data_IF_212073105330
#
_entry.id   IF_212073105330
#
_cell.length_a   1.000
_cell.length_b   1.000
_cell.length_c   1.000
_cell.angle_alpha   90.00
_cell.angle_beta   90.00
_cell.angle_gamma   90.00
#
_symmetry.space_group_name_H-M   'P 1'
#
loop_
_entity.id
_entity.type
_entity.pdbx_description
1 polymer ?
#
# COMPACT_ATOMS: atom_id res chain seq x y z
N UNK A 1 -13.77 -23.10 3.64
CA UNK A 1 -13.11 -22.01 3.34
C UNK A 1 -12.01 -22.05 3.88
N UNK A 2 -10.58 -22.16 3.28
CA UNK A 2 -9.55 -21.90 3.53
C UNK A 2 -8.85 -20.77 3.79
N UNK A 3 -8.43 -20.10 4.96
CA UNK A 3 -7.91 -18.77 5.41
C UNK A 3 -6.30 -18.49 5.05
N UNK A 4 -6.30 -17.92 4.04
CA UNK A 4 -4.24 -17.90 4.03
C UNK A 4 -4.29 -16.07 4.36
N UNK A 5 -3.89 -15.68 5.26
CA UNK A 5 -3.60 -14.67 5.77
C UNK A 5 -1.99 -14.04 5.34
N UNK A 6 -2.20 -12.90 5.23
CA UNK A 6 -0.58 -12.13 5.00
C UNK A 6 -0.61 -11.36 6.15
N UNK A 7 0.82 -11.86 6.59
CA UNK A 7 1.58 -10.84 7.81
C UNK A 7 3.04 -10.55 7.37
N UNK A 8 2.79 -8.92 7.62
CA UNK A 8 4.33 -8.19 7.27
C UNK A 8 4.68 -7.49 8.74
N UNK A 9 6.08 -8.18 8.17
CA UNK A 9 6.96 -8.06 9.70
C UNK A 9 7.97 -6.35 8.92
N UNK A 10 7.71 -5.59 10.41
CA UNK A 10 8.89 -4.51 9.99
C UNK A 10 10.22 -4.66 9.70
N UNK A 11 10.52 -6.00 9.85
CA UNK A 11 12.15 -6.08 9.38
C UNK A 11 12.44 -6.11 7.87
N UNK A 12 10.83 -6.06 7.38
CA UNK A 12 11.16 -6.31 5.28
C UNK A 12 10.39 -7.44 5.00
N UNK A 13 10.09 -8.70 5.98
CA UNK A 13 9.68 -9.79 4.96
C UNK A 13 8.22 -9.77 5.46
N UNK A 14 7.50 -10.20 4.29
CA UNK A 14 6.07 -10.61 4.02
C UNK A 14 5.47 -12.33 4.39
N UNK A 15 5.28 -12.70 5.07
CA UNK A 15 4.70 -14.08 4.94
C UNK A 15 3.31 -13.72 4.57
N UNK A 16 3.13 -15.82 4.09
CA UNK A 16 1.70 -16.28 3.72
C UNK A 16 1.43 -17.14 4.39
N UNK A 17 0.60 -17.28 5.28
CA UNK A 17 0.46 -18.88 5.96
C UNK A 17 -0.66 -19.79 5.68
N UNK A 18 -0.93 -20.57 5.60
CA UNK A 18 -2.19 -21.77 5.45
C UNK A 18 -2.47 -22.29 7.23
N UNK A 19 -3.76 -21.57 8.02
CA UNK A 19 -4.01 -21.61 8.99
C UNK A 19 -4.25 -23.17 9.37
N UNK A 20 -4.88 -23.95 8.32
CA UNK A 20 -5.38 -25.62 8.29
C UNK A 20 -3.99 -25.92 8.44
N UNK A 21 -2.97 -26.00 7.67
CA UNK A 21 -2.13 -26.87 7.98
C UNK A 21 -0.60 -26.22 8.74
N UNK A 22 -0.76 -25.14 9.34
CA UNK A 22 -0.37 -24.09 10.30
C UNK A 22 1.52 -23.78 9.77
N UNK A 23 1.64 -23.69 8.68
CA UNK A 23 2.69 -23.36 7.83
C UNK A 23 2.58 -22.15 7.18
N UNK A 24 4.05 -21.56 7.00
CA UNK A 24 4.39 -20.64 5.97
C UNK A 24 4.16 -21.29 4.30
N UNK A 25 3.75 -20.47 3.53
CA UNK A 25 3.46 -21.00 2.02
C UNK A 25 4.46 -20.40 1.80
N UNK A 26 4.64 -18.85 1.86
CA UNK A 26 5.62 -18.14 0.84
C UNK A 26 6.09 -16.90 1.84
N UNK A 27 7.43 -16.40 1.14
CA UNK A 27 7.61 -15.25 1.68
C UNK A 27 8.18 -14.37 0.79
N UNK A 28 7.98 -12.98 0.88
CA UNK A 28 8.43 -12.14 0.17
C UNK A 28 9.14 -10.71 0.62
N UNK A 29 10.21 -10.10 0.53
CA UNK A 29 11.64 -9.50 0.74
C UNK A 29 11.16 -8.23 0.35
N UNK A 30 11.61 -7.04 0.99
CA UNK A 30 11.29 -5.69 0.78
C UNK A 30 12.38 -5.01 0.54
N UNK A 31 13.42 -5.61 0.74
CA UNK A 31 14.85 -5.52 0.82
C UNK A 31 14.96 -3.93 1.50
N UNK A 32 14.43 -3.55 2.02
CA UNK A 32 14.22 -2.20 2.77
C UNK A 32 13.55 -1.74 3.77
N UNK A 33 14.18 -1.63 5.37
CA UNK A 33 13.87 -1.33 6.26
C UNK A 33 13.41 0.03 6.77
N UNK A 34 12.54 0.43 7.71
CA UNK A 34 11.17 -0.31 8.40
C UNK A 34 10.45 -0.69 7.55
N UNK A 35 9.77 -2.28 7.37
CA UNK A 35 8.16 -2.06 6.28
C UNK A 35 7.49 -1.20 7.24
N UNK A 36 6.49 -0.75 6.37
CA UNK A 36 5.69 0.27 7.22
C UNK A 36 3.92 -0.01 6.96
N UNK A 37 3.81 -0.21 5.84
CA UNK A 37 2.44 -1.25 5.66
C UNK A 37 2.78 -1.75 4.46
N UNK A 38 1.52 -3.10 4.57
CA UNK A 38 1.82 -3.46 3.00
C UNK A 38 -0.14 -4.12 3.16
N UNK A 39 -0.45 -4.22 1.67
CA UNK A 39 -1.75 -4.38 1.17
C UNK A 39 -1.46 -5.41 0.48
N UNK A 40 -2.59 -6.31 -0.05
CA UNK A 40 -3.06 -7.77 -0.63
C UNK A 40 -3.98 -6.96 -1.94
N UNK A 41 -3.46 -6.98 -3.35
CA UNK A 41 -4.57 -6.82 -4.32
C UNK A 41 -6.20 -7.76 -4.07
N UNK A 42 -7.09 -7.36 -3.77
CA UNK A 42 -8.10 -8.34 -4.15
C UNK A 42 -8.68 -8.36 -4.99
N UNK A 43 -8.08 -7.51 -5.79
CA UNK A 43 -8.71 -8.07 -7.48
C UNK A 43 -8.02 -8.57 -8.37
N UNK A 44 -6.66 -8.57 -7.84
CA UNK A 44 -5.29 -9.36 -8.58
C UNK A 44 -4.64 -10.20 -7.82
N UNK A 45 -5.03 -11.50 -6.85
CA UNK A 45 -4.68 -12.06 -6.20
C UNK A 45 -3.32 -12.11 -6.11
N UNK A 46 -2.24 -12.07 -7.09
CA UNK A 46 -0.78 -12.04 -7.51
C UNK A 46 -0.03 -10.81 -6.91
N UNK A 47 -0.87 -9.80 -7.01
CA UNK A 47 0.04 -8.32 -6.44
C UNK A 47 -0.06 -8.55 -5.03
N UNK A 48 0.95 -7.96 -4.61
CA UNK A 48 0.98 -7.30 -2.80
C UNK A 48 2.05 -6.00 -3.05
N UNK A 49 1.12 -4.87 -2.21
CA UNK A 49 2.00 -3.67 -2.26
C UNK A 49 2.27 -3.44 -1.06
N UNK A 50 3.50 -2.45 -0.82
CA UNK A 50 3.68 -1.88 0.56
C UNK A 50 4.52 -0.76 0.29
N UNK A 51 4.52 -0.23 1.75
CA UNK A 51 5.81 1.07 2.21
C UNK A 51 6.66 0.39 2.58
N UNK A 52 8.00 1.17 2.19
CA UNK A 52 9.20 1.02 3.37
C UNK A 52 9.92 1.84 2.81
N UNK A 53 10.75 2.25 3.91
CA UNK A 53 11.75 3.66 3.93
C UNK A 53 10.75 4.99 3.25
N UNK A 54 11.60 5.01 2.25
CA UNK A 54 11.03 6.35 1.51
C UNK A 54 10.52 5.89 0.14
N UNK A 55 10.10 4.52 -0.12
CA UNK A 55 10.00 3.80 -1.37
C UNK A 55 8.65 3.24 -1.17
N UNK A 56 7.43 3.27 -2.19
CA UNK A 56 6.86 1.61 -2.66
C UNK A 56 7.16 0.77 -3.09
N UNK A 57 6.24 -0.05 -2.92
CA UNK A 57 7.29 -1.34 -3.52
C UNK A 57 6.00 -2.46 -4.13
N UNK A 58 5.99 -2.79 -4.85
CA UNK A 58 5.52 -4.02 -5.98
C UNK A 58 5.52 -5.31 -6.09
N UNK A 59 4.98 -6.39 -5.88
CA UNK A 59 5.52 -7.77 -6.14
C UNK A 59 4.50 -8.52 -6.59
N UNK A 60 4.88 -9.33 -8.12
CA UNK A 60 4.21 -10.15 -8.49
C UNK A 60 4.32 -11.60 -7.91
N UNK A 61 4.19 -12.18 -6.70
CA UNK A 61 4.35 -13.74 -6.37
C UNK A 61 4.37 -14.60 -6.70
N UNK A 62 3.91 -14.31 -8.32
CA UNK A 62 3.67 -16.01 -9.04
C UNK A 62 5.27 -15.54 -9.67
N UNK A 63 6.13 -14.93 -9.80
CA UNK A 63 7.94 -14.46 -10.18
C UNK A 63 8.83 -14.46 -9.40
N UNK A 64 8.60 -13.63 -8.73
CA UNK A 64 10.18 -13.76 -7.34
C UNK A 64 9.17 -13.18 -5.96
N UNK A 65 10.08 -13.73 -5.25
CA UNK A 65 9.72 -13.11 -3.67
C UNK A 65 10.36 -11.93 -3.45
N UNK A 66 11.42 -11.11 -4.32
CA UNK A 66 12.11 -9.71 -4.44
C UNK A 66 11.11 -8.55 -5.14
N UNK A 67 11.03 -7.35 -4.81
CA UNK A 67 10.08 -6.16 -5.47
C UNK A 67 10.15 -6.41 -7.18
N UNK A 68 9.19 -6.37 -8.07
CA UNK A 68 9.34 -5.80 -9.32
C UNK A 68 9.91 -4.58 -9.69
N UNK A 69 8.55 -3.81 -8.85
CA UNK A 69 8.63 -2.37 -8.88
C UNK A 69 9.11 -1.77 -7.61
N UNK A 70 9.82 -1.02 -7.80
CA UNK A 70 10.44 -0.07 -6.57
C UNK A 70 10.65 1.43 -7.30
N UNK A 71 9.72 2.58 -6.44
CA UNK A 71 9.54 3.74 -6.73
C UNK A 71 10.03 4.52 -5.23
N UNK A 72 10.81 5.97 -5.31
CA UNK A 72 10.37 7.09 -4.27
C UNK A 72 8.99 7.29 -4.35
N UNK A 73 8.89 7.48 -3.10
CA UNK A 73 7.32 8.10 -2.89
C UNK A 73 7.28 9.80 -1.78
N UNK A 74 7.69 9.22 -0.85
CA UNK A 74 7.54 10.22 0.35
C UNK A 74 9.08 11.06 0.36
N UNK A 75 9.38 12.30 0.64
CA UNK A 75 10.46 12.43 1.08
C UNK A 75 11.10 11.63 2.58
N UNK A 76 10.10 11.79 3.08
CA UNK A 76 10.06 12.02 5.01
C UNK A 76 9.90 10.67 5.20
N UNK A 77 9.56 9.59 4.70
CA UNK A 77 9.02 8.23 5.16
C UNK A 77 8.07 8.08 4.55
N UNK A 78 7.37 7.02 4.07
CA UNK A 78 6.42 6.53 3.31
C UNK A 78 5.76 5.64 4.87
N UNK A 79 4.09 6.00 5.14
CA UNK A 79 3.65 5.05 6.34
C UNK A 79 2.67 4.02 5.96
N UNK A 80 1.58 4.64 5.24
CA UNK A 80 0.72 3.49 4.66
C UNK A 80 0.69 3.46 2.95
N UNK A 81 0.66 1.99 2.96
CA UNK A 81 0.17 1.71 1.50
C UNK A 81 -1.47 1.24 1.03
N UNK A 82 -2.45 1.34 0.37
CA UNK A 82 -3.96 0.74 0.06
C UNK A 82 -4.04 0.54 -0.95
N UNK A 83 -4.18 -0.45 -1.35
CA UNK A 83 -4.38 -0.67 -3.16
C UNK A 83 -6.23 -0.53 -3.16
N UNK A 84 -6.44 -0.03 -4.04
CA UNK A 84 -8.17 0.15 -4.66
C UNK A 84 -8.66 -0.90 -4.69
N UNK A 85 -9.88 -1.34 -4.01
CA UNK A 85 -10.85 -2.07 -4.13
C UNK A 85 -11.70 -2.33 -5.76
N UNK A 86 -11.51 -1.27 -6.27
CA UNK A 86 -12.04 -1.49 -7.82
C UNK A 86 -11.54 -1.91 -8.96
N UNK A 87 -9.75 -1.40 -9.08
CA UNK A 87 -8.55 -1.16 -9.73
C UNK A 87 -7.79 -1.81 -9.61
N UNK A 88 -7.24 -2.69 -10.16
CA UNK A 88 -6.23 -3.45 -9.33
C UNK A 88 -4.69 -2.65 -9.81
N UNK A 89 -4.84 -1.48 -10.97
CA UNK A 89 -3.24 -0.87 -10.90
C UNK A 89 -3.60 0.58 -10.34
N UNK A 90 -4.75 0.79 -9.67
CA UNK A 90 -4.64 1.96 -8.51
C UNK A 90 -4.45 1.68 -7.25
N UNK A 91 -3.50 2.53 -6.03
CA UNK A 91 -3.26 2.79 -5.00
C UNK A 91 -3.08 3.56 -4.33
N UNK A 92 -2.83 3.80 -3.04
CA UNK A 92 -2.84 5.32 -3.00
C UNK A 92 -1.69 4.90 -1.56
N UNK A 93 -0.74 5.74 -1.21
CA UNK A 93 0.50 6.17 -0.32
C UNK A 93 0.07 7.05 0.96
N UNK A 94 0.50 7.62 1.76
CA UNK A 94 0.40 8.16 2.88
C UNK A 94 2.35 8.86 2.97
N UNK A 95 2.60 10.00 3.27
CA UNK A 95 3.97 10.41 3.88
C UNK A 95 3.25 10.29 5.46
N UNK A 96 4.77 10.44 5.96
CA UNK A 96 4.86 10.58 7.62
C UNK A 96 4.44 11.72 8.10
N UNK A 97 3.34 11.19 9.14
CA UNK A 97 2.48 12.40 9.77
C UNK A 97 2.94 13.59 10.90
N UNK A 98 3.97 12.97 11.05
CA UNK A 98 4.83 14.04 12.13
C UNK A 98 5.30 15.21 11.65
N UNK A 99 4.52 15.83 10.40
CA UNK A 99 4.82 17.34 10.18
C UNK A 99 3.20 17.96 10.18
N UNK A 100 3.44 18.95 10.13
CA UNK A 100 2.07 20.24 9.99
C UNK A 100 1.19 19.52 8.94
N UNK A 101 2.07 19.27 7.68
CA UNK A 101 0.95 18.10 6.86
C UNK A 101 1.56 17.12 6.29
N UNK A 102 0.43 16.15 5.90
CA UNK A 102 0.93 14.46 5.39
C UNK A 102 0.66 14.61 4.23
N UNK A 103 1.81 14.43 3.66
CA UNK A 103 1.43 14.13 1.78
C UNK A 103 0.78 12.80 1.65
N UNK A 104 -0.38 12.94 0.51
CA UNK A 104 -0.83 11.49 0.11
C UNK A 104 -0.47 11.41 -1.65
N UNK A 105 -0.70 10.32 -1.85
CA UNK A 105 -0.52 10.21 -3.74
C UNK A 105 -1.01 9.05 -3.84
N UNK A 106 -2.14 9.02 -5.04
CA UNK A 106 -2.71 8.20 -5.81
C UNK A 106 -1.56 8.05 -6.96
N UNK A 107 -1.54 6.37 -7.35
CA UNK A 107 -0.76 5.99 -8.22
C UNK A 107 -1.36 5.55 -8.94
N UNK A 108 -0.99 5.04 -10.31
CA UNK A 108 -1.35 3.96 -11.53
C UNK A 108 -0.14 3.15 -11.62
N UNK A 109 -0.43 2.21 -11.78
CA UNK A 109 1.11 0.87 -12.05
C UNK A 109 1.60 1.51 -13.96
N UNK A 110 0.60 1.95 -14.90
CA UNK A 110 0.74 2.25 -15.99
C UNK A 110 1.38 3.56 -16.02
N UNK A 111 1.82 4.41 -15.12
CA UNK A 111 2.08 5.99 -14.89
C UNK A 111 2.83 6.22 -14.64
N UNK A 112 4.70 6.82 -14.75
CA UNK A 112 5.37 6.73 -14.20
C UNK A 112 5.29 7.81 -13.02
N UNK A 113 4.20 9.39 -12.85
CA UNK A 113 4.13 10.00 -12.02
C UNK A 113 2.96 9.11 -11.44
N UNK A 114 2.79 10.07 -10.08
CA UNK A 114 1.35 9.92 -8.97
C UNK A 114 -0.05 10.59 -9.64
N UNK A 115 -1.07 9.91 -10.31
CA UNK A 115 -2.39 10.30 -10.62
C UNK A 115 -2.82 11.98 -10.18
N UNK A 116 -2.69 11.53 -8.79
CA UNK A 116 -3.04 12.59 -7.74
C UNK A 116 -2.20 12.95 -6.63
N UNK A 117 -1.70 14.03 -6.31
CA UNK A 117 -0.92 14.24 -4.91
C UNK A 117 -1.86 15.13 -4.16
N UNK A 118 -2.10 15.28 -2.99
CA UNK A 118 -3.30 15.87 -1.76
C UNK A 118 -1.78 16.38 -0.52
N UNK A 119 -2.59 16.77 0.26
CA UNK A 119 -1.58 17.32 1.54
C UNK A 119 -3.10 17.45 2.04
N UNK A 120 -2.92 16.82 3.65
CA UNK A 120 -3.88 16.77 4.45
C UNK A 120 -2.92 17.01 5.87
N UNK A 121 -3.59 18.41 6.68
CA UNK A 121 -2.86 18.81 8.12
C UNK A 121 -3.74 17.64 8.96
N UNK A 122 -2.11 16.80 9.51
CA UNK A 122 -1.82 15.23 10.50
C UNK A 122 -2.78 14.81 9.91
N UNK A 123 -2.35 14.09 8.71
CA UNK A 123 -3.29 13.40 7.99
C UNK A 123 -2.64 11.80 8.51
N UNK A 124 -4.12 11.08 8.87
CA UNK A 124 -4.16 9.82 9.28
C UNK A 124 -5.25 8.77 8.88
N UNK A 125 -4.86 7.73 8.69
CA UNK A 125 -5.67 6.72 7.79
C UNK A 125 -5.79 6.51 6.42
N UNK A 126 -6.04 5.40 5.82
CA UNK A 126 -6.41 6.00 4.75
C UNK A 126 -7.32 4.43 4.03
N UNK A 127 -8.08 4.71 3.51
CA UNK A 127 -9.03 4.02 2.56
C UNK A 127 -9.58 4.09 1.30
N UNK A 128 -10.33 2.63 0.76
CA UNK A 128 -11.22 3.00 -0.56
C UNK A 128 -12.17 2.63 -0.16
N UNK A 129 -13.31 3.14 -0.51
CA UNK A 129 -14.56 3.14 -0.71
C UNK A 129 -14.68 1.42 -1.65
N UNK A 130 -15.73 0.87 -1.05
CA UNK A 130 -15.94 -0.80 -1.49
C UNK A 130 -15.91 -0.89 -2.51
N UNK A 131 -16.83 0.23 -3.35
CA UNK A 131 -17.09 -0.34 -4.51
C UNK A 131 -17.56 0.81 -5.50
N UNK A 132 -16.39 2.25 -5.27
CA UNK A 132 -16.39 3.33 -5.92
C UNK A 132 -15.09 3.88 -6.23
N UNK A 133 -14.64 4.60 -6.99
CA UNK A 133 -13.04 4.57 -6.88
C UNK A 133 -13.04 6.15 -6.57
N UNK A 134 -13.32 6.08 -5.28
CA UNK A 134 -13.28 6.91 -3.94
C UNK A 134 -12.75 6.91 -2.69
N UNK A 135 -11.31 7.36 -2.67
CA UNK A 135 -10.09 7.39 -1.87
C UNK A 135 -10.74 8.21 -0.36
N UNK A 136 -10.51 7.90 0.68
CA UNK A 136 -10.85 8.61 2.35
C UNK A 136 -9.26 8.22 3.07
N UNK A 137 -9.36 10.03 3.25
CA UNK A 137 -8.10 10.19 4.57
C UNK A 137 -8.62 11.13 5.40
N UNK A 138 -8.25 10.78 6.70
CA UNK A 138 -8.61 11.16 8.00
C UNK A 138 -8.04 12.25 8.34
N UNK A 139 -7.63 13.55 8.50
CA UNK A 139 -7.51 14.67 8.86
C UNK A 139 -7.93 15.28 9.90
N UNK A 140 -7.21 16.72 10.69
CA UNK A 140 -7.55 17.05 11.72
C UNK A 140 -9.18 17.86 11.91
N UNK A 141 -9.88 17.03 12.04
CA UNK A 141 -11.29 17.10 12.53
C UNK A 141 -11.90 17.24 10.80
N UNK A 142 -11.10 16.43 10.03
CA UNK A 142 -12.00 16.35 8.79
C UNK A 142 -11.58 15.10 8.10
N UNK A 143 -12.80 14.77 7.38
CA UNK A 143 -12.68 13.77 6.80
C UNK A 143 -12.50 14.13 4.98
N UNK A 144 -11.56 13.70 4.16
CA UNK A 144 -11.01 14.26 2.82
C UNK A 144 -11.63 13.12 1.66
N UNK A 145 -12.26 13.26 0.61
CA UNK A 145 -12.41 12.74 -0.51
C UNK A 145 -12.20 12.42 -1.82
N UNK A 146 -11.29 11.67 -2.35
CA UNK A 146 -10.98 12.27 -3.93
C UNK A 146 -11.34 10.86 -4.53
N UNK A 147 -12.07 11.27 -5.81
CA UNK A 147 -12.72 10.66 -6.74
C UNK A 147 -11.76 10.40 -7.84
N UNK A 148 -11.08 8.96 -7.99
CA UNK A 148 -10.43 9.13 -9.48
C UNK A 148 -11.13 8.96 -10.66
N UNK A 149 -11.34 9.73 -11.54
CA UNK A 149 -11.86 9.16 -12.81
C UNK A 149 -10.80 8.55 -13.38
N UNK A 150 -10.62 7.33 -13.37
CA UNK A 150 -10.14 5.77 -13.87
C UNK A 150 -11.15 4.38 -14.30
#
# INVERSE_FOLDING_TARGET
KSFKPMVAEKNGTIWFYDLLAQQAILSLESEQMPLMSAHWCLKNTFKVGAVAGNDWLIWDITRSSYPQDKRPVHMDQACLFRWSTVNENLFATTGYPGKMTSQFQIHHLGHPQPVLIGSVAVGSGLSWHRTLPLCAIGGDHKLLFWVTEM
#
